data_IF_605902160390
#
_entry.id   IF_605902160390
#
_cell.length_a   1.000
_cell.length_b   1.000
_cell.length_c   1.000
_cell.angle_alpha   90.00
_cell.angle_beta   90.00
_cell.angle_gamma   90.00
#
_symmetry.space_group_name_H-M   'P 1'
#
loop_
_entity.id
_entity.type
_entity.pdbx_description
1 polymer ?
#
# COMPACT_ATOMS: atom_id res chain seq x y z
N UNK A 1 -5.55 -4.14 6.55
CA UNK A 1 -4.14 -3.67 6.66
C UNK A 1 -3.65 -3.61 5.42
N UNK A 2 -2.50 -2.64 5.24
CA UNK A 2 -1.90 -2.24 4.63
C UNK A 2 -0.92 -3.06 3.19
N UNK A 3 -0.39 -4.17 3.76
CA UNK A 3 0.27 -5.33 3.18
C UNK A 3 -0.50 -5.84 2.44
N UNK A 4 -2.23 -6.23 3.15
CA UNK A 4 -2.74 -6.79 2.23
C UNK A 4 -3.54 -5.69 0.94
N UNK A 5 -3.36 -4.77 0.74
CA UNK A 5 -3.44 -4.02 -0.55
C UNK A 5 -2.16 -3.83 -1.28
N UNK A 6 -1.15 -3.12 -0.88
CA UNK A 6 -0.14 -2.63 -1.22
C UNK A 6 0.76 -3.33 -1.32
N UNK A 7 1.03 -4.74 -0.65
CA UNK A 7 2.13 -5.77 -0.88
C UNK A 7 2.86 -5.56 0.30
N UNK A 8 3.76 -6.11 1.03
CA UNK A 8 4.99 -6.04 1.62
C UNK A 8 5.72 -5.15 1.96
N UNK A 9 5.58 -4.32 3.37
CA UNK A 9 6.64 -3.74 3.46
C UNK A 9 7.76 -3.82 3.95
N UNK A 10 8.50 -2.74 2.68
CA UNK A 10 9.99 -2.95 2.98
C UNK A 10 10.80 -3.37 4.53
N UNK A 11 11.71 -4.18 4.12
CA UNK A 11 12.49 -5.09 5.65
C UNK A 11 13.48 -3.88 6.34
N UNK A 12 13.91 -2.59 5.42
CA UNK A 12 14.64 -1.75 6.20
C UNK A 12 13.84 -0.79 6.67
N UNK A 13 12.51 -0.44 6.44
CA UNK A 13 11.53 0.45 7.20
C UNK A 13 10.78 -0.33 8.68
N UNK A 14 10.01 -1.60 8.71
CA UNK A 14 10.57 -2.28 9.84
C UNK A 14 11.47 -2.36 10.31
N UNK A 15 12.40 -2.64 10.36
CA UNK A 15 14.03 -2.70 11.00
C UNK A 15 14.16 -1.60 11.74
N UNK A 16 14.00 -0.07 10.95
CA UNK A 16 14.04 1.55 11.59
C UNK A 16 12.61 1.91 12.07
N UNK A 17 11.63 0.94 12.31
CA UNK A 17 10.57 0.93 13.41
C UNK A 17 11.15 1.05 14.68
N UNK A 18 10.72 2.71 14.87
CA UNK A 18 10.89 3.38 16.53
C UNK A 18 10.80 1.97 17.73
N UNK A 19 11.38 2.52 18.63
CA UNK A 19 10.58 1.14 20.18
C UNK A 19 9.11 2.05 19.89
N UNK A 20 8.67 3.17 19.87
CA UNK A 20 7.10 2.89 19.62
C UNK A 20 6.23 2.23 19.00
N UNK A 21 6.69 1.55 17.84
CA UNK A 21 6.31 0.46 16.74
C UNK A 21 6.36 -0.90 16.96
N UNK A 22 7.60 -1.06 17.60
CA UNK A 22 7.88 -2.54 18.12
C UNK A 22 6.82 -3.57 18.73
N UNK A 23 5.91 -2.99 19.64
CA UNK A 23 4.28 -4.04 19.10
C UNK A 23 4.33 -4.46 17.75
N UNK A 24 4.10 -3.56 16.98
CA UNK A 24 3.20 -4.29 15.83
C UNK A 24 4.02 -4.84 14.66
N UNK A 25 5.80 -4.79 15.27
CA UNK A 25 6.58 -5.46 14.65
C UNK A 25 7.33 -6.73 15.39
N UNK A 26 6.85 -7.68 14.96
CA UNK A 26 7.95 -8.73 15.74
C UNK A 26 8.69 -9.78 14.60
N UNK A 27 10.23 -9.79 14.75
CA UNK A 27 11.48 -10.55 13.89
C UNK A 27 12.03 -10.03 12.56
N UNK A 28 11.19 -8.70 12.29
CA UNK A 28 11.57 -7.49 10.83
C UNK A 28 10.16 -8.32 10.34
N UNK A 29 9.25 -8.48 10.98
CA UNK A 29 7.83 -8.70 10.18
C UNK A 29 6.71 -7.88 11.05
N UNK A 30 5.33 -7.60 10.93
CA UNK A 30 4.36 -7.26 11.10
C UNK A 30 3.79 -8.56 12.15
N UNK A 31 3.99 -7.63 13.40
CA UNK A 31 2.62 -8.63 14.15
C UNK A 31 1.11 -9.20 13.90
N UNK A 32 0.90 -9.56 13.19
CA UNK A 32 -0.30 -9.97 12.32
C UNK A 32 0.07 -11.37 11.91
N UNK A 33 -0.78 -12.08 11.93
CA UNK A 33 -2.35 -12.16 12.68
C UNK A 33 -2.47 -12.19 14.03
N UNK A 34 -1.14 -12.76 14.38
CA UNK A 34 -1.33 -13.42 16.16
C UNK A 34 -0.97 -11.78 17.14
N UNK A 35 -1.02 -10.89 16.40
CA UNK A 35 -1.11 -9.07 17.43
C UNK A 35 -2.30 -8.58 17.02
N UNK A 36 -3.41 -9.33 16.39
CA UNK A 36 -4.84 -8.83 15.66
C UNK A 36 -5.31 -8.85 17.08
N UNK A 37 -6.24 -7.51 17.05
CA UNK A 37 -6.89 -6.90 18.03
C UNK A 37 -8.48 -7.81 18.23
N UNK A 38 -8.77 -8.74 17.71
CA UNK A 38 -9.55 -9.45 16.98
C UNK A 38 -10.03 -10.23 15.75
N UNK A 39 -10.55 -11.56 16.10
CA UNK A 39 -10.99 -12.39 14.89
C UNK A 39 -11.42 -12.04 14.13
N UNK A 40 -12.63 -10.74 14.05
CA UNK A 40 -13.56 -9.98 13.60
C UNK A 40 -12.44 -8.87 12.66
N UNK A 41 -11.88 -8.42 13.20
CA UNK A 41 -10.57 -7.26 12.60
C UNK A 41 -9.87 -8.30 11.92
N UNK A 42 -9.18 -9.39 12.09
CA UNK A 42 -8.34 -10.29 11.20
C UNK A 42 -9.29 -10.36 9.44
N UNK A 43 -10.59 -11.02 10.62
CA UNK A 43 -11.46 -11.30 8.81
C UNK A 43 -11.65 -10.14 8.14
N UNK A 44 -11.97 -9.09 8.42
CA UNK A 44 -12.02 -7.67 7.78
C UNK A 44 -10.38 -7.45 6.94
N UNK A 45 -9.81 -7.83 7.38
CA UNK A 45 -8.56 -7.59 6.83
C UNK A 45 -8.23 -8.84 6.01
N UNK A 46 -8.61 -10.27 5.72
CA UNK A 46 -8.34 -10.84 4.96
C UNK A 46 -9.50 -10.65 3.79
N UNK A 47 -10.36 -10.48 3.76
CA UNK A 47 -11.67 -9.43 2.67
C UNK A 47 -10.80 -8.35 1.82
N UNK A 48 -9.77 -7.86 2.25
CA UNK A 48 -9.36 -6.49 2.12
C UNK A 48 -8.77 -7.14 0.30
N UNK A 49 -9.46 -6.36 -0.64
CA UNK A 49 -8.84 -6.97 -2.38
C UNK A 49 -7.24 -6.04 -2.38
N UNK A 50 -6.67 -6.50 -3.28
CA UNK A 50 -5.44 -5.96 -3.94
C UNK A 50 -5.95 -4.45 -4.43
N UNK A 51 -4.85 -3.20 -4.15
CA UNK A 51 -5.02 -1.89 -4.72
C UNK A 51 -5.41 -2.08 -6.47
N UNK A 52 -5.04 -3.06 -7.34
CA UNK A 52 -5.53 -2.88 -8.85
C UNK A 52 -7.00 -3.63 -8.84
N UNK A 53 -7.24 -4.55 -7.82
CA UNK A 53 -8.76 -5.23 -7.75
C UNK A 53 -9.72 -3.88 -7.14
N UNK A 54 -9.12 -3.30 -6.56
CA UNK A 54 -10.39 -1.77 -5.93
C UNK A 54 -10.20 -1.13 -6.95
N UNK A 55 -9.21 -0.84 -7.82
CA UNK A 55 -10.10 0.50 -8.87
C UNK A 55 -10.20 -0.14 -10.15
N UNK A 56 -10.16 -1.78 -10.66
CA UNK A 56 -10.80 -2.16 -11.26
C UNK A 56 -12.42 -2.34 -10.88
N UNK A 57 -13.12 -2.51 -9.84
CA UNK A 57 -14.19 -2.68 -9.48
C UNK A 57 -14.81 -1.62 -9.45
N UNK A 58 -14.09 -0.10 -9.88
CA UNK A 58 -15.37 1.15 -10.04
C UNK A 58 -14.83 1.82 -11.64
N UNK A 59 -13.47 1.45 -12.39
CA UNK A 59 -13.10 1.46 -13.48
C UNK A 59 -13.40 0.56 -14.89
N UNK A 60 -13.66 1.13 -15.62
CA UNK A 60 -13.87 0.64 -17.27
C UNK A 60 -12.32 -0.12 -17.05
N UNK A 61 -11.49 -1.32 -18.33
CA UNK A 61 -10.16 -1.46 -18.74
C UNK A 61 -9.31 -0.52 -18.93
N UNK A 62 -8.74 0.47 -19.19
CA UNK A 62 -8.45 1.80 -19.12
C UNK A 62 -7.71 2.28 -17.99
N UNK A 63 -7.80 1.81 -16.64
CA UNK A 63 -7.60 2.18 -15.33
C UNK A 63 -6.32 1.74 -15.21
N UNK A 64 -5.02 1.40 -16.20
CA UNK A 64 -4.05 1.23 -16.27
C UNK A 64 -2.86 2.38 -15.57
N UNK A 65 -2.95 3.42 -16.61
CA UNK A 65 -2.01 4.69 -16.13
C UNK A 65 -2.68 5.21 -14.66
N UNK A 66 -4.19 4.84 -14.06
CA UNK A 66 -4.45 5.17 -12.94
C UNK A 66 -3.78 4.87 -11.58
N UNK A 67 -4.55 2.84 -11.73
CA UNK A 67 -3.39 1.97 -10.63
C UNK A 67 -2.28 2.69 -10.93
N UNK A 68 -0.95 3.15 -11.91
CA UNK A 68 0.42 2.65 -12.33
C UNK A 68 0.35 4.10 -11.16
N UNK A 69 -0.14 5.56 -11.37
CA UNK A 69 -0.25 6.54 -10.30
C UNK A 69 -0.24 6.43 -9.00
N UNK A 70 -1.15 5.33 -8.68
CA UNK A 70 -1.54 5.18 -7.64
C UNK A 70 -0.41 4.17 -6.87
N UNK A 71 -0.02 3.10 -7.74
CA UNK A 71 1.24 2.32 -6.85
C UNK A 71 2.37 3.28 -6.66
N UNK A 72 2.93 4.33 -7.33
CA UNK A 72 3.71 5.62 -7.54
C UNK A 72 3.75 6.39 -5.82
N UNK A 73 2.32 6.46 -5.85
CA UNK A 73 2.00 7.67 -4.72
C UNK A 73 2.24 6.62 -3.62
N UNK A 74 1.55 5.67 -3.45
CA UNK A 74 1.12 4.70 -1.87
C UNK A 74 2.39 4.14 -1.85
N UNK A 75 4.00 4.37 -2.81
CA UNK A 75 5.20 3.20 -2.09
C UNK A 75 5.04 3.70 -0.61
N UNK A 76 5.49 2.63 0.48
CA UNK A 76 6.03 2.33 1.37
C UNK A 76 7.57 3.65 1.62
N UNK A 77 8.63 3.40 0.93
CA UNK A 77 9.74 4.15 1.37
C UNK A 77 9.38 5.53 0.45
N UNK A 78 9.72 6.13 1.10
CA UNK A 78 9.26 7.98 1.05
C UNK A 78 10.83 8.05 0.20
N UNK A 79 11.52 7.28 0.27
CA UNK A 79 12.41 7.50 -1.14
C UNK A 79 12.30 7.35 -2.36
N UNK A 80 11.39 6.06 -2.89
CA UNK A 80 10.96 5.79 -3.99
C UNK A 80 9.86 6.31 -4.66
N UNK A 81 9.03 6.91 -3.47
CA UNK A 81 7.59 7.32 -3.31
C UNK A 81 7.55 8.38 -4.45
N UNK A 82 6.41 8.26 -5.34
CA UNK A 82 6.67 9.06 -6.54
C UNK A 82 6.39 10.51 -5.90
N UNK A 83 7.10 11.63 -6.26
CA UNK A 83 6.54 13.06 -5.87
C UNK A 83 5.74 13.94 -6.41
N UNK A 84 5.26 14.40 -5.51
CA UNK A 84 4.04 15.81 -6.09
C UNK A 84 4.48 16.07 -7.36
N UNK A 85 5.78 16.95 -7.48
CA UNK A 85 5.81 17.39 -9.31
C UNK A 85 5.80 16.49 -10.13
N UNK A 86 6.80 15.13 -9.63
CA UNK A 86 6.65 14.14 -10.61
C UNK A 86 5.07 13.49 -11.37
N UNK A 87 4.49 13.70 -9.81
CA UNK A 87 2.63 13.04 -10.14
C UNK A 87 1.95 13.82 -11.24
N UNK A 88 2.33 15.36 -10.83
CA UNK A 88 1.69 16.13 -11.85
C UNK A 88 1.91 15.93 -13.39
N UNK A 89 3.01 15.46 -14.07
CA UNK A 89 3.49 15.12 -15.14
C UNK A 89 3.49 13.59 -15.47
N UNK A 90 2.65 12.59 -14.68
CA UNK A 90 1.98 10.94 -14.82
C UNK A 90 1.50 11.16 -16.31
N UNK A 91 1.66 10.39 -17.24
CA UNK A 91 0.80 9.87 -18.10
C UNK A 91 -1.08 9.73 -17.70
N UNK A 92 -1.82 9.47 -16.66
CA UNK A 92 -2.64 9.73 -15.89
C UNK A 92 -3.43 11.10 -16.22
N UNK A 93 -2.10 12.23 -15.88
CA UNK A 93 -2.99 13.15 -16.22
C UNK A 93 -2.76 14.18 -17.74
N UNK A 94 -1.46 13.64 -18.35
CA UNK A 94 -1.23 14.05 -19.69
C UNK A 94 -1.55 13.23 -20.91
N UNK A 95 -1.91 12.05 -20.57
CA UNK A 95 -2.24 11.51 -22.05
C UNK A 95 -3.84 12.20 -23.11
N UNK A 96 -4.24 13.35 -22.26
CA UNK A 96 -5.35 13.85 -22.66
C UNK A 96 -5.29 15.23 -22.64
N UNK A 97 -4.38 15.55 -22.61
CA UNK A 97 -3.85 17.51 -22.45
C UNK A 97 -2.97 17.93 -23.89
#
# INVERSE_FOLDING_TARGET
>A
MMERVLGPIPSNMLRLAARDAERYVRRGRLNWPEGAASGESMKAVLKLPRLQNLVMQHTDHSAGDFIDLLQGLLRYDPADRLAANAALLHPFFTRNS
#
